data_IF_321219957386
#
_entry.id   IF_321219957386
#
_cell.length_a   1.000
_cell.length_b   1.000
_cell.length_c   1.000
_cell.angle_alpha   90.00
_cell.angle_beta   90.00
_cell.angle_gamma   90.00
#
_symmetry.space_group_name_H-M   'P 1'
#
loop_
_entity.id
_entity.type
_entity.pdbx_description
1 polymer ?
#
# COMPACT_ATOMS: atom_id res chain seq x y z
N UNK A 1 -2.96 6.07 -6.85
CA UNK A 1 -3.01 7.46 -7.22
C UNK A 1 -2.31 8.56 -6.40
N UNK A 2 -0.83 8.91 -6.86
CA UNK A 2 -0.43 10.28 -6.37
C UNK A 2 0.29 11.00 -7.76
N UNK A 3 -0.02 11.81 -7.61
CA UNK A 3 0.66 12.78 -8.98
C UNK A 3 1.19 13.60 -7.27
N UNK A 4 2.49 13.25 -6.83
CA UNK A 4 2.97 13.08 -5.91
C UNK A 4 4.23 13.48 -6.03
N UNK A 5 5.33 14.23 -5.37
CA UNK A 5 6.45 13.79 -5.70
C UNK A 5 7.47 13.11 -4.72
N UNK A 6 8.74 12.21 -5.42
CA UNK A 6 9.36 11.34 -4.19
C UNK A 6 9.37 12.04 -3.05
N UNK A 7 9.34 12.78 -2.80
CA UNK A 7 9.88 13.94 -1.35
C UNK A 7 8.38 14.04 -1.02
N UNK A 8 7.41 14.08 -1.32
CA UNK A 8 5.91 14.37 -0.67
C UNK A 8 5.61 12.56 -0.60
N UNK A 9 5.89 12.06 -1.25
CA UNK A 9 5.73 10.30 -0.97
C UNK A 9 6.21 10.16 0.19
N UNK A 10 7.14 10.20 0.72
CA UNK A 10 7.77 10.07 2.05
C UNK A 10 7.27 10.12 3.24
N UNK A 11 6.63 11.59 3.34
CA UNK A 11 5.70 12.33 4.05
C UNK A 11 4.36 11.39 4.39
N UNK A 12 3.85 10.76 3.36
CA UNK A 12 2.69 9.99 3.54
C UNK A 12 3.22 8.65 4.36
N UNK A 13 2.24 9.05 5.78
CA UNK A 13 2.29 7.76 6.39
C UNK A 13 1.33 6.61 6.45
N UNK A 14 1.86 5.48 6.29
CA UNK A 14 0.96 4.19 5.65
C UNK A 14 -0.83 4.24 6.83
N UNK A 15 -0.55 5.03 8.05
CA UNK A 15 -1.75 5.62 8.48
C UNK A 15 -2.51 6.81 8.15
N UNK A 16 -2.28 7.09 7.23
CA UNK A 16 -2.60 8.11 6.50
C UNK A 16 -3.75 7.74 5.33
N UNK A 17 -2.92 6.10 4.66
CA UNK A 17 -3.61 5.94 3.41
C UNK A 17 -4.69 4.70 3.94
N UNK A 18 -4.28 4.15 4.95
CA UNK A 18 -5.55 2.83 5.35
C UNK A 18 -6.07 3.08 6.32
N UNK A 19 -7.35 2.89 6.51
CA UNK A 19 -7.95 3.12 7.70
C UNK A 19 -7.77 1.98 9.00
N UNK A 20 -8.48 1.84 10.00
CA UNK A 20 -8.20 0.69 11.35
C UNK A 20 -8.23 -0.76 10.62
N UNK A 21 -9.45 -0.91 9.48
CA UNK A 21 -9.38 -1.97 9.18
C UNK A 21 -8.71 -2.47 7.66
N UNK A 22 -8.41 -1.32 6.63
CA UNK A 22 -7.42 -1.99 6.05
C UNK A 22 -6.14 -2.27 6.94
N UNK A 23 -5.60 -1.48 7.65
CA UNK A 23 -4.47 -1.99 8.41
C UNK A 23 -4.05 -2.91 8.95
N UNK A 24 -5.32 -3.48 9.92
CA UNK A 24 -5.15 -4.75 9.69
C UNK A 24 -5.58 -5.96 9.13
N UNK A 25 -6.19 -5.46 8.10
CA UNK A 25 -5.95 -6.91 6.39
C UNK A 25 -4.77 -6.25 5.96
N UNK A 26 -4.12 -5.76 5.71
CA UNK A 26 -2.58 -5.57 5.62
C UNK A 26 -1.38 -6.38 7.01
N UNK A 27 -1.51 -5.82 7.75
CA UNK A 27 -1.08 -6.77 8.87
C UNK A 27 -1.31 -8.31 9.22
N UNK A 28 -2.07 -8.97 8.48
CA UNK A 28 -2.77 -9.95 8.19
C UNK A 28 -1.82 -10.77 6.86
N UNK A 29 -1.72 -9.82 5.56
CA UNK A 29 -1.17 -10.38 4.60
C UNK A 29 0.23 -10.17 4.35
N UNK A 30 1.08 -9.37 5.30
CA UNK A 30 2.37 -8.85 5.51
C UNK A 30 3.04 -10.14 5.73
N UNK A 31 2.99 -11.18 6.40
CA UNK A 31 4.02 -12.70 6.48
C UNK A 31 3.67 -12.99 5.13
N UNK A 32 2.98 -12.92 4.10
CA UNK A 32 2.76 -13.97 3.05
C UNK A 32 3.66 -12.67 1.84
N UNK A 33 3.57 -11.56 2.10
CA UNK A 33 4.72 -10.54 1.25
C UNK A 33 5.77 -10.75 1.45
N UNK A 34 6.52 -11.11 2.76
CA UNK A 34 8.08 -11.33 3.45
C UNK A 34 8.14 -12.95 2.56
N UNK A 35 7.72 -13.68 3.20
CA UNK A 35 7.99 -14.83 2.73
C UNK A 35 7.63 -15.03 0.95
N UNK A 36 6.75 -14.87 0.62
CA UNK A 36 6.04 -14.99 -1.19
C UNK A 36 6.89 -14.42 -1.43
N UNK A 37 6.86 -13.18 -1.31
CA UNK A 37 7.14 -11.52 -1.96
C UNK A 37 6.12 -10.77 -2.48
N UNK A 38 4.85 -10.99 -2.28
CA UNK A 38 3.82 -10.76 -2.89
C UNK A 38 2.45 -10.93 -1.95
N UNK A 39 1.51 -10.38 -1.74
CA UNK A 39 0.32 -10.71 -1.36
C UNK A 39 -1.28 -9.90 -1.74
N UNK A 40 -2.58 -10.50 -1.95
CA UNK A 40 -3.51 -10.03 -2.17
C UNK A 40 -4.56 -9.21 -0.91
N UNK A 41 -4.36 -8.21 -0.94
CA UNK A 41 -5.19 -7.45 -0.05
C UNK A 41 -6.51 -6.72 -0.14
N UNK A 42 -7.76 -7.53 0.48
CA UNK A 42 -8.80 -7.47 0.16
C UNK A 42 -9.30 -6.22 0.28
N UNK A 43 -10.49 -5.62 -0.85
CA UNK A 43 -11.20 -4.13 -1.21
C UNK A 43 -11.50 -3.58 -0.02
N UNK A 44 -11.40 -2.17 0.06
CA UNK A 44 -11.50 -1.41 1.08
C UNK A 44 -11.66 0.20 0.30
N UNK A 45 -11.22 0.96 1.51
CA UNK A 45 -11.56 2.19 1.50
C UNK A 45 -9.72 2.89 1.74
N UNK A 46 -9.18 3.79 1.14
CA UNK A 46 -7.95 4.67 1.52
C UNK A 46 -7.76 5.94 0.99
N UNK A 47 -7.27 6.90 1.63
CA UNK A 47 -7.53 8.22 1.28
C UNK A 47 -6.08 8.59 0.62
N UNK A 48 -6.36 9.16 -0.61
CA UNK A 48 -5.24 9.67 -1.64
C UNK A 48 -4.35 10.33 -0.75
N UNK A 49 -3.27 10.86 -1.75
CA UNK A 49 -2.76 11.99 -0.76
C UNK A 49 -2.66 13.66 -0.79
N UNK A 50 -4.12 13.47 -1.16
CA UNK A 50 -5.03 14.81 -1.11
C UNK A 50 -5.85 15.07 -0.09
N UNK A 51 -5.86 13.78 0.85
CA UNK A 51 -6.59 13.57 1.66
C UNK A 51 -8.29 13.48 1.10
N UNK A 52 -8.28 12.75 -0.09
CA UNK A 52 -9.85 12.30 -1.13
C UNK A 52 -9.77 11.18 -0.02
N UNK A 53 -10.99 10.43 -0.10
CA UNK A 53 -11.18 8.97 0.67
C UNK A 53 -11.47 8.26 -1.01
N UNK A 54 -11.06 7.13 -1.18
CA UNK A 54 -10.88 6.22 -2.11
C UNK A 54 -11.44 4.93 -1.91
N UNK A 55 -12.03 4.27 -2.64
CA UNK A 55 -12.59 3.33 -2.81
C UNK A 55 -11.93 2.49 -3.77
N UNK A 56 -11.59 1.30 -3.66
CA UNK A 56 -10.80 -0.04 -4.50
C UNK A 56 -11.43 -1.59 -3.99
N UNK A 57 -11.18 -1.91 -5.47
CA UNK A 57 -11.85 -3.18 -5.01
C UNK A 57 -11.15 -4.31 -4.66
N UNK A 58 -9.27 -4.16 -4.72
CA UNK A 58 -8.37 -4.97 -4.58
C UNK A 58 -6.92 -4.32 -4.55
N UNK A 59 -6.04 -4.63 -3.37
CA UNK A 59 -4.53 -3.98 -3.50
C UNK A 59 -3.90 -5.52 -3.52
N UNK A 60 -2.85 -5.55 -4.37
CA UNK A 60 -1.60 -6.00 -4.87
C UNK A 60 -0.72 -5.11 -3.51
N UNK A 61 -0.29 -6.03 -2.85
CA UNK A 61 1.08 -5.54 -2.13
C UNK A 61 2.30 -6.40 -2.20
N UNK A 62 3.73 -5.71 -2.34
CA UNK A 62 5.32 -6.77 -2.39
C UNK A 62 6.03 -6.43 -2.43
N UNK A 63 7.31 -6.72 -1.64
CA UNK A 63 8.55 -6.22 -1.43
C UNK A 63 9.02 -6.19 -2.48
N UNK A 64 9.93 -4.95 -2.39
CA UNK A 64 11.18 -4.22 -3.70
C UNK A 64 12.47 -4.66 -2.89
N UNK A 65 12.81 -5.52 -3.38
CA UNK A 65 14.42 -5.29 -2.50
C UNK A 65 15.58 -4.48 -3.17
N UNK A 66 16.43 -4.26 -2.27
CA UNK A 66 17.18 -3.43 -2.60
C UNK A 66 18.42 -4.45 -3.35
N UNK A 67 18.79 -3.61 -4.69
CA UNK A 67 20.23 -4.37 -5.62
C UNK A 67 21.60 -4.90 -4.60
N UNK A 68 21.74 -4.52 -3.62
CA UNK A 68 23.34 -4.26 -3.10
C UNK A 68 22.73 -5.46 -1.94
N UNK A 69 22.01 -5.08 -1.10
CA UNK A 69 22.09 -6.03 0.10
C UNK A 69 20.93 -7.49 0.16
N UNK A 70 20.36 -7.35 -0.89
CA UNK A 70 19.40 -8.95 -0.98
C UNK A 70 18.15 -8.05 0.40
N UNK A 71 18.31 -7.04 0.87
CA UNK A 71 17.46 -7.01 2.15
C UNK A 71 15.99 -6.10 1.42
N UNK A 72 14.72 -6.31 1.76
CA UNK A 72 13.68 -5.78 1.86
C UNK A 72 13.49 -4.30 1.62
N UNK A 73 13.87 -3.63 1.02
CA UNK A 73 14.01 -1.66 0.91
C UNK A 73 12.52 -1.24 1.20
N UNK A 74 11.47 -1.90 0.36
CA UNK A 74 9.75 -1.57 1.01
C UNK A 74 9.23 -2.34 0.60
N UNK A 75 7.78 -1.61 1.10
CA UNK A 75 6.76 -2.29 0.35
C UNK A 75 6.16 -1.45 -0.58
N UNK A 76 5.58 -2.17 -1.66
CA UNK A 76 4.89 -1.14 -3.14
C UNK A 76 3.01 -1.66 -3.09
N UNK A 77 2.48 -0.87 -3.13
CA UNK A 77 1.03 -1.20 -3.49
C UNK A 77 0.55 -1.25 -4.50
N UNK A 78 -0.19 -1.51 -5.38
CA UNK A 78 -1.07 -1.63 -6.49
C UNK A 78 -2.95 -1.62 -6.42
N UNK A 79 -3.44 -0.19 -6.56
CA UNK A 79 -4.96 -0.79 -5.69
C UNK A 79 -5.41 -0.56 -7.22
N UNK A 80 -7.01 -1.61 -7.15
CA UNK A 80 -7.51 -2.64 -8.52
C UNK A 80 -8.89 -1.64 -8.91
N UNK A 81 -9.23 -1.10 -9.66
CA UNK A 81 -10.51 -1.21 -9.62
C UNK A 81 -11.12 0.12 -8.69
N UNK A 82 -9.80 1.56 -8.53
CA UNK A 82 -10.52 2.76 -7.63
C UNK A 82 -11.41 3.94 -8.27
N UNK A 83 -11.98 3.81 -7.65
CA UNK A 83 -12.50 5.25 -7.76
C UNK A 83 -12.64 6.38 -6.33
N UNK A 84 -12.38 7.76 -6.96
CA UNK A 84 -12.77 8.45 -5.39
C UNK A 84 -14.47 8.32 -5.36
N UNK A 85 -15.07 8.32 -4.10
CA UNK A 85 -16.34 8.57 -3.40
C UNK A 85 -16.61 10.18 -3.28
#
# INVERSE_FOLDING_TARGET
MLETTLVALQDIALERVFDDQGRKNLCAELPGVMEQGFACVPGGMCVSGLGRPVSYEKALAWKVLDDGSGGVHCVCFMFVNWSFV
#
